data_IF_985646664588
#
_entry.id   IF_985646664588
#
_cell.length_a   1.000
_cell.length_b   1.000
_cell.length_c   1.000
_cell.angle_alpha   90.00
_cell.angle_beta   90.00
_cell.angle_gamma   90.00
#
_symmetry.space_group_name_H-M   'P 1'
#
loop_
_entity.id
_entity.type
_entity.pdbx_description
1 polymer ?
#
# COMPACT_ATOMS: atom_id res chain seq x y z
N UNK A 1 20.41 -23.09 63.48
CA UNK A 1 19.30 -23.56 63.03
C UNK A 1 18.17 -22.72 63.57
N UNK A 2 17.25 -22.03 62.33
CA UNK A 2 16.89 -22.03 61.20
C UNK A 2 16.43 -20.65 60.94
N UNK A 3 17.00 -19.61 59.94
CA UNK A 3 16.34 -18.70 59.50
C UNK A 3 14.95 -18.94 58.94
N UNK A 4 13.95 -17.92 59.80
CA UNK A 4 12.25 -17.62 59.28
C UNK A 4 12.79 -16.73 58.31
N UNK A 5 12.70 -16.98 57.11
CA UNK A 5 12.83 -15.73 55.73
C UNK A 5 11.23 -15.64 55.39
N UNK A 6 10.76 -14.82 55.92
CA UNK A 6 9.39 -14.25 55.85
C UNK A 6 8.81 -14.56 53.93
N UNK A 7 8.36 -15.17 53.72
CA UNK A 7 7.70 -15.24 52.04
C UNK A 7 7.42 -14.18 52.00
N UNK A 8 7.90 -13.21 50.95
CA UNK A 8 7.73 -12.28 49.77
C UNK A 8 7.42 -13.11 48.61
N UNK A 9 5.89 -13.69 48.83
CA UNK A 9 5.37 -14.02 47.61
C UNK A 9 5.10 -13.40 46.46
N UNK A 10 6.25 -13.16 45.78
CA UNK A 10 5.94 -12.57 44.34
C UNK A 10 4.74 -13.10 43.83
N UNK A 11 3.60 -12.76 44.22
CA UNK A 11 2.10 -12.40 43.38
C UNK A 11 2.78 -12.02 41.87
N UNK A 12 3.47 -12.42 40.69
CA UNK A 12 3.72 -12.10 39.73
C UNK A 12 2.70 -12.14 38.81
N UNK A 13 2.33 -10.99 38.74
CA UNK A 13 1.72 -10.00 37.79
C UNK A 13 2.20 -10.38 36.51
N UNK A 14 2.83 -10.53 35.69
CA UNK A 14 3.07 -11.04 34.31
C UNK A 14 1.73 -10.71 34.06
N UNK A 15 1.35 -9.49 33.93
CA UNK A 15 1.13 -8.83 32.64
C UNK A 15 1.80 -9.42 31.41
N UNK A 16 1.83 -10.18 30.74
CA UNK A 16 2.61 -10.48 29.28
C UNK A 16 1.66 -8.93 28.77
N UNK A 17 1.88 -7.78 28.49
CA UNK A 17 1.49 -6.71 27.30
C UNK A 17 1.79 -7.32 26.15
N UNK A 18 1.14 -8.37 25.43
CA UNK A 18 1.53 -8.38 24.05
C UNK A 18 1.43 -6.88 23.85
N UNK A 19 3.04 -6.31 24.00
CA UNK A 19 3.58 -5.19 23.06
C UNK A 19 3.98 -6.10 21.59
N UNK A 20 3.24 -5.15 20.54
CA UNK A 20 3.77 -5.22 19.05
C UNK A 20 4.82 -4.45 19.11
N UNK A 21 6.02 -5.27 19.08
CA UNK A 21 7.70 -5.46 19.28
C UNK A 21 7.77 -4.91 17.89
N UNK A 22 7.78 -3.68 17.92
CA UNK A 22 8.08 -2.99 16.75
C UNK A 22 9.72 -3.11 15.95
N UNK A 23 10.36 -3.61 15.32
CA UNK A 23 11.92 -4.22 15.04
C UNK A 23 12.44 -2.91 14.28
N UNK A 24 13.56 -3.11 14.08
CA UNK A 24 14.14 -1.95 13.47
C UNK A 24 13.77 -1.50 12.04
N UNK A 25 13.00 -0.29 11.63
CA UNK A 25 12.76 -0.13 10.21
C UNK A 25 13.92 -0.40 9.42
N UNK A 26 13.74 -0.93 7.97
CA UNK A 26 14.80 -0.82 7.14
C UNK A 26 14.15 0.17 6.06
N UNK A 27 14.80 0.76 4.98
CA UNK A 27 14.98 1.79 4.29
C UNK A 27 15.44 1.67 2.62
N UNK A 28 14.48 2.17 1.92
CA UNK A 28 15.37 2.09 0.47
C UNK A 28 14.59 3.40 -0.25
N UNK A 29 15.05 3.60 -1.06
CA UNK A 29 14.83 5.26 -2.32
C UNK A 29 14.76 4.66 -3.57
N UNK A 30 13.54 5.02 -3.88
CA UNK A 30 12.83 3.82 -5.55
C UNK A 30 13.19 5.75 -5.95
N UNK A 31 13.44 5.57 -7.13
CA UNK A 31 13.54 7.27 -8.31
C UNK A 31 13.27 6.97 -9.46
N UNK A 32 12.29 7.37 -10.25
CA UNK A 32 11.81 7.27 -11.42
C UNK A 32 12.49 8.45 -12.61
N UNK A 33 11.73 8.12 -13.68
CA UNK A 33 12.38 8.99 -15.06
C UNK A 33 11.27 10.47 -15.00
N UNK A 34 10.83 10.55 -13.92
CA UNK A 34 10.33 11.90 -13.56
C UNK A 34 11.13 12.85 -12.77
N UNK A 35 11.95 12.78 -11.47
CA UNK A 35 13.23 12.76 -10.80
C UNK A 35 11.86 12.72 -9.71
N UNK A 36 10.79 11.68 -9.50
CA UNK A 36 10.18 11.63 -8.68
C UNK A 36 11.10 11.02 -7.52
N UNK A 37 11.17 10.99 -6.43
CA UNK A 37 12.04 10.41 -5.20
C UNK A 37 11.02 9.63 -4.27
N UNK A 38 10.80 8.27 -4.00
CA UNK A 38 10.41 7.71 -2.68
C UNK A 38 10.93 6.72 -2.22
N UNK A 39 10.99 7.46 -0.49
CA UNK A 39 11.45 6.61 0.55
C UNK A 39 10.65 5.79 1.12
N UNK A 40 10.97 4.21 1.04
CA UNK A 40 9.82 2.56 1.15
C UNK A 40 10.96 2.38 2.59
N UNK A 41 9.62 2.33 3.52
CA UNK A 41 10.22 1.56 4.59
C UNK A 41 9.33 0.45 5.30
N UNK A 42 10.27 -0.52 6.12
CA UNK A 42 9.80 -2.03 6.17
C UNK A 42 9.70 -2.18 7.63
N UNK A 43 8.94 -2.30 8.73
CA UNK A 43 9.22 -2.43 9.87
C UNK A 43 8.29 -3.62 10.33
N UNK A 44 9.18 -4.45 10.90
CA UNK A 44 8.62 -5.65 11.05
C UNK A 44 7.75 -5.59 12.24
N UNK A 45 6.77 -6.27 12.56
CA UNK A 45 6.41 -6.08 14.19
C UNK A 45 5.64 -8.02 14.61
N UNK A 46 5.70 -8.22 15.80
CA UNK A 46 5.07 -9.73 16.18
C UNK A 46 3.67 -9.69 15.87
N UNK A 47 3.18 -10.29 14.64
CA UNK A 47 2.14 -10.84 14.95
C UNK A 47 2.08 -12.53 15.14
N UNK A 48 1.03 -13.46 16.08
CA UNK A 48 0.75 -14.27 16.32
C UNK A 48 -0.51 -15.00 15.18
N UNK A 49 0.21 -16.49 15.00
CA UNK A 49 1.25 -17.00 15.19
C UNK A 49 2.78 -16.44 14.17
N UNK A 50 2.42 -15.34 13.36
CA UNK A 50 3.21 -15.06 12.22
C UNK A 50 3.91 -13.68 12.00
N UNK A 51 5.32 -13.32 11.96
CA UNK A 51 5.42 -11.75 11.99
C UNK A 51 5.75 -11.64 10.71
N UNK A 52 4.74 -9.92 11.14
CA UNK A 52 4.31 -9.35 10.03
C UNK A 52 5.27 -8.34 9.70
N UNK A 53 4.95 -7.32 8.44
CA UNK A 53 5.64 -6.58 8.35
C UNK A 53 4.61 -5.09 7.38
N UNK A 54 5.10 -4.19 8.09
CA UNK A 54 4.43 -2.82 7.81
C UNK A 54 4.97 -2.14 6.50
N UNK A 55 4.87 -2.00 5.60
CA UNK A 55 5.56 -1.63 4.48
C UNK A 55 4.30 -0.11 4.21
N UNK A 56 5.71 1.13 4.76
CA UNK A 56 5.05 2.87 4.26
C UNK A 56 6.07 3.30 3.31
N UNK A 57 5.37 3.96 2.55
CA UNK A 57 6.35 4.85 1.57
C UNK A 57 5.81 6.49 1.76
N UNK A 58 7.05 6.90 1.53
CA UNK A 58 6.84 8.41 1.37
C UNK A 58 7.18 9.05 0.18
N UNK A 59 6.54 10.25 0.17
CA UNK A 59 7.12 11.01 -1.28
C UNK A 59 7.21 12.76 -0.78
N UNK A 60 8.24 13.50 -0.75
CA UNK A 60 8.73 14.49 -0.04
C UNK A 60 8.30 14.71 1.60
N UNK A 61 8.46 13.45 1.90
CA UNK A 61 8.58 13.33 3.79
C UNK A 61 7.22 12.91 4.05
N UNK A 62 6.18 13.45 3.31
CA UNK A 62 4.75 12.69 3.58
C UNK A 62 4.42 11.54 3.27
N UNK A 63 4.00 10.68 4.31
CA UNK A 63 3.42 9.43 3.91
C UNK A 63 2.43 9.28 2.92
N UNK A 64 2.33 8.37 1.21
CA UNK A 64 1.44 8.45 0.57
C UNK A 64 0.84 7.12 0.93
N UNK A 65 1.29 6.14 1.38
CA UNK A 65 0.60 4.90 1.45
C UNK A 65 1.46 4.21 3.11
N UNK A 66 0.65 3.14 3.60
CA UNK A 66 1.05 2.16 4.45
C UNK A 66 0.12 0.92 3.73
N UNK A 67 0.78 0.07 4.29
CA UNK A 67 0.03 -1.64 4.11
C UNK A 67 0.92 -2.50 4.84
N UNK A 68 0.49 -3.63 5.07
CA UNK A 68 0.84 -5.20 5.86
C UNK A 68 1.00 -6.09 5.16
N UNK A 69 1.57 -7.16 5.91
CA UNK A 69 1.63 -8.38 4.91
C UNK A 69 2.26 -9.31 6.32
N UNK A 70 2.33 -10.21 5.15
CA UNK A 70 3.86 -11.47 5.93
C UNK A 70 4.70 -11.14 5.55
N UNK A 71 5.69 -11.27 7.02
CA UNK A 71 7.02 -11.02 6.97
C UNK A 71 8.00 -11.65 6.07
N UNK A 72 7.74 -13.33 5.85
CA UNK A 72 8.27 -14.21 4.71
C UNK A 72 8.15 -13.86 3.23
N UNK A 73 7.48 -12.92 2.88
CA UNK A 73 7.09 -12.33 1.71
C UNK A 73 7.21 -11.03 1.76
N UNK A 74 7.67 -10.33 2.70
CA UNK A 74 8.47 -8.95 2.36
C UNK A 74 9.33 -8.42 1.33
N UNK A 75 10.06 -9.25 0.84
CA UNK A 75 10.85 -9.41 -0.75
C UNK A 75 10.38 -9.09 -1.84
N UNK A 76 8.80 -9.66 -2.08
CA UNK A 76 7.80 -9.66 -2.54
C UNK A 76 7.09 -8.70 -2.86
N UNK A 77 6.39 -8.26 -1.50
CA UNK A 77 5.43 -7.11 -1.32
C UNK A 77 6.19 -5.61 -1.48
N UNK A 78 7.83 -5.89 -1.34
CA UNK A 78 8.28 -4.72 -1.58
C UNK A 78 8.03 -3.83 -2.96
N UNK A 79 7.82 -2.54 -2.77
CA UNK A 79 7.62 -1.82 -3.80
C UNK A 79 8.41 -1.55 -5.01
N UNK A 80 8.22 -2.07 -6.00
CA UNK A 80 9.90 -1.87 -7.00
C UNK A 80 9.94 -0.38 -7.61
N UNK A 81 8.45 -0.02 -8.18
CA UNK A 81 7.96 0.68 -8.52
C UNK A 81 6.98 1.82 -7.79
N UNK A 82 7.03 3.31 -8.08
CA UNK A 82 5.78 3.71 -7.32
C UNK A 82 6.08 4.91 -8.91
N UNK A 83 4.84 5.74 -9.10
CA UNK A 83 4.49 6.77 -10.08
C UNK A 83 3.23 7.67 -9.53
N UNK A 84 3.42 8.65 -9.59
CA UNK A 84 2.60 10.20 -9.45
C UNK A 84 1.58 9.87 -10.79
N UNK A 85 0.22 9.68 -10.49
CA UNK A 85 -0.52 9.40 -12.08
C UNK A 85 -1.21 10.95 -12.18
N UNK A 86 -1.96 11.17 -10.99
CA UNK A 86 -2.47 12.88 -11.12
C UNK A 86 -2.91 13.24 -9.80
N UNK A 87 -3.73 14.58 -9.62
CA UNK A 87 -3.78 14.73 -8.11
C UNK A 87 -5.13 15.91 -8.96
N UNK A 88 -6.21 15.28 -7.52
CA UNK A 88 -7.13 15.99 -7.45
C UNK A 88 -7.18 17.19 -6.40
N UNK A 89 -8.32 17.66 -5.90
CA UNK A 89 -8.77 18.52 -4.63
C UNK A 89 -8.68 17.91 -3.46
N UNK A 90 -8.49 16.58 -3.54
CA UNK A 90 -8.63 16.05 -2.04
C UNK A 90 -7.71 14.66 -1.74
N UNK A 91 -7.29 14.13 -3.14
CA UNK A 91 -6.27 13.13 -3.31
C UNK A 91 -5.43 13.17 -4.39
N UNK A 92 -4.35 12.09 -4.17
CA UNK A 92 -3.04 11.88 -5.01
C UNK A 92 -3.13 11.07 -5.64
N UNK A 93 -3.19 10.25 -7.10
CA UNK A 93 -3.26 8.71 -7.57
C UNK A 93 -1.67 8.55 -7.62
N UNK A 94 -1.85 6.76 -7.42
CA UNK A 94 -0.03 6.60 -7.98
C UNK A 94 -0.26 5.13 -8.30
N UNK A 95 0.28 4.76 -9.16
CA UNK A 95 0.78 3.64 -9.44
C UNK A 95 1.60 2.99 -8.88
N UNK A 96 1.64 2.01 -8.45
CA UNK A 96 2.53 0.93 -7.62
C UNK A 96 2.58 -0.43 -8.41
N UNK A 97 4.03 -0.73 -8.39
CA UNK A 97 4.03 -2.49 -8.70
C UNK A 97 5.26 -2.69 -7.74
N UNK A 98 5.06 -3.84 -7.25
CA UNK A 98 5.74 -5.08 -6.55
C UNK A 98 5.64 -6.44 -7.36
N UNK A 99 6.23 -7.22 -7.06
CA UNK A 99 7.08 -8.47 -7.58
C UNK A 99 5.56 -9.41 -8.06
N UNK A 100 4.44 -9.26 -7.62
CA UNK A 100 3.36 -9.97 -8.18
C UNK A 100 2.14 -9.38 -8.61
N UNK A 101 2.27 -8.14 -8.21
CA UNK A 101 0.50 -7.17 -9.10
C UNK A 101 1.49 -5.27 -8.95
N UNK A 102 0.21 -5.10 -9.61
CA UNK A 102 0.25 -3.91 -10.13
C UNK A 102 -0.88 -3.28 -9.18
N UNK A 103 -0.97 -1.86 -8.88
CA UNK A 103 -1.82 -1.53 -8.11
C UNK A 103 -2.06 -0.02 -8.63
N UNK A 104 -3.23 0.66 -8.45
CA UNK A 104 -3.72 2.61 -8.16
C UNK A 104 -3.73 2.39 -6.61
N UNK A 105 -3.10 3.37 -6.06
CA UNK A 105 -3.04 4.01 -4.48
C UNK A 105 -3.44 4.94 -4.53
N UNK A 106 -3.83 5.79 -3.37
CA UNK A 106 -4.63 6.72 -3.00
C UNK A 106 -4.42 7.35 -1.98
N UNK A 107 -3.45 8.27 -1.85
CA UNK A 107 -3.29 9.45 -0.90
C UNK A 107 -4.19 10.37 -0.88
N UNK A 108 -4.83 10.36 0.79
CA UNK A 108 -6.22 10.82 0.51
C UNK A 108 -7.12 10.50 1.00
N UNK A 109 -8.33 11.42 1.59
CA UNK A 109 -10.24 10.91 1.95
C UNK A 109 -10.84 10.94 0.24
N UNK A 110 -11.22 9.50 0.10
CA UNK A 110 -12.21 9.34 -0.86
C UNK A 110 -13.56 8.12 0.13
N UNK A 111 -14.77 8.80 -0.35
CA UNK A 111 -16.01 7.98 -0.07
C UNK A 111 -15.72 6.75 -0.86
N UNK A 112 -14.72 5.42 -0.93
CA UNK A 112 -14.61 4.56 -1.92
C UNK A 112 -15.27 3.14 -1.13
N UNK A 113 -15.66 2.31 -2.05
CA UNK A 113 -15.81 0.63 -1.37
C UNK A 113 -14.77 0.37 -1.45
N UNK A 114 -13.44 0.63 -1.63
CA UNK A 114 -11.85 0.18 -1.52
C UNK A 114 -11.46 -0.48 -0.03
N UNK A 115 -11.04 -1.16 -0.05
CA UNK A 115 -10.41 -1.66 1.32
C UNK A 115 -8.82 -0.82 1.40
N UNK A 116 -8.39 -0.40 2.69
CA UNK A 116 -7.09 0.34 2.52
C UNK A 116 -6.67 1.24 1.16
N UNK A 117 -7.86 1.79 0.58
CA UNK A 117 -7.21 3.33 -0.29
C UNK A 117 -6.53 2.33 -1.75
N UNK A 118 -6.63 1.16 -1.85
CA UNK A 118 -5.58 0.57 -3.15
C UNK A 118 -6.92 -0.24 -3.79
N UNK A 119 -6.44 -0.20 -5.19
CA UNK A 119 -6.88 -0.94 -6.33
C UNK A 119 -5.86 -1.79 -7.26
N UNK A 120 -6.02 -2.93 -6.77
CA UNK A 120 -5.40 -4.14 -7.32
C UNK A 120 -5.66 -4.13 -8.79
N UNK A 121 -4.89 -4.24 -10.19
CA UNK A 121 -4.95 -4.03 -11.24
C UNK A 121 -5.12 -5.53 -12.07
N UNK A 122 -5.17 -6.68 -11.26
CA UNK A 122 -4.65 -7.34 -12.08
C UNK A 122 -5.63 -8.72 -11.40
N UNK A 123 -6.75 -8.35 -11.39
CA UNK A 123 -7.50 -9.98 -11.19
C UNK A 123 -8.35 -9.11 -12.27
N UNK A 124 -8.09 -10.32 -13.13
CA UNK A 124 -9.18 -10.49 -14.09
C UNK A 124 -10.70 -9.73 -14.76
N UNK A 125 -9.69 -8.40 -14.97
CA UNK A 125 -11.08 -7.09 -15.48
C UNK A 125 -12.13 -8.30 -16.14
N UNK A 126 -13.03 -8.97 -16.20
CA UNK A 126 -13.81 -9.09 -17.13
C UNK A 126 -14.86 -8.50 -15.95
N UNK A 127 -15.47 -8.01 -16.74
CA UNK A 127 -16.92 -6.73 -16.25
C UNK A 127 -17.80 -7.47 -15.85
N UNK A 128 -18.39 -8.34 -16.31
CA UNK A 128 -19.09 -9.40 -15.90
C UNK A 128 -18.94 -10.53 -14.72
N UNK A 129 -17.65 -10.81 -14.38
CA UNK A 129 -17.09 -11.27 -13.25
C UNK A 129 -16.97 -10.79 -11.87
N UNK A 130 -17.04 -9.07 -11.93
CA UNK A 130 -16.70 -7.98 -10.94
C UNK A 130 -17.91 -8.46 -10.03
N UNK A 131 -17.89 -8.64 -8.57
CA UNK A 131 -19.01 -8.41 -7.78
C UNK A 131 -19.23 -6.83 -7.85
N UNK A 132 -20.41 -6.37 -7.87
CA UNK A 132 -21.29 -4.94 -8.00
C UNK A 132 -20.38 -4.30 -6.96
N UNK A 133 -20.13 -4.24 -5.58
CA UNK A 133 -19.64 -3.86 -4.74
C UNK A 133 -18.37 -3.03 -5.15
N UNK A 134 -17.37 -3.80 -5.80
CA UNK A 134 -16.31 -3.62 -6.53
C UNK A 134 -16.49 -2.92 -8.08
N UNK A 135 -17.42 -2.71 -8.62
CA UNK A 135 -17.43 -1.92 -9.82
C UNK A 135 -17.80 -1.15 -9.63
N UNK A 136 -18.50 -0.59 -8.68
CA UNK A 136 -19.25 0.76 -8.11
C UNK A 136 -17.64 1.82 -8.14
N UNK A 137 -16.38 1.01 -7.12
CA UNK A 137 -15.58 1.68 -6.96
C UNK A 137 -14.42 2.09 -8.15
N UNK A 138 -14.20 0.89 -9.20
CA UNK A 138 -13.35 1.21 -10.08
C UNK A 138 -13.82 2.25 -11.16
N UNK A 139 -15.18 2.01 -11.17
CA UNK A 139 -15.72 3.42 -11.66
C UNK A 139 -15.65 4.81 -11.73
N UNK A 140 -15.64 4.92 -10.19
CA UNK A 140 -15.68 6.37 -9.55
C UNK A 140 -13.92 6.23 -10.02
N UNK A 141 -13.01 5.46 -9.83
CA UNK A 141 -11.96 5.67 -9.98
C UNK A 141 -11.34 5.89 -11.43
N UNK A 142 -12.20 5.07 -12.39
CA UNK A 142 -12.58 5.72 -13.66
C UNK A 142 -12.28 7.23 -14.51
N UNK A 143 -13.73 7.64 -13.53
CA UNK A 143 -13.91 8.84 -13.59
C UNK A 143 -12.96 9.98 -12.88
N UNK A 144 -12.89 9.46 -11.64
CA UNK A 144 -12.11 10.58 -10.90
C UNK A 144 -10.07 10.90 -12.21
N UNK A 145 -9.95 9.72 -12.46
CA UNK A 145 -8.84 9.09 -13.53
C UNK A 145 -9.29 10.33 -14.67
N UNK A 146 -10.18 9.83 -15.41
CA UNK A 146 -10.82 11.03 -16.85
C UNK A 146 -10.63 12.56 -16.41
N UNK A 147 -11.48 13.02 -15.17
CA UNK A 147 -11.65 14.13 -14.78
C UNK A 147 -10.09 14.63 -14.56
N UNK A 148 -9.03 14.15 -14.23
CA UNK A 148 -7.90 14.98 -13.84
C UNK A 148 -6.78 14.80 -15.09
N UNK A 149 -6.88 13.81 -15.52
CA UNK A 149 -5.52 13.36 -16.31
C UNK A 149 -6.16 13.06 -17.79
N UNK A 150 -5.83 13.65 -19.15
CA UNK A 150 -5.92 13.00 -20.31
C UNK A 150 -5.23 11.50 -20.48
N UNK A 151 -5.67 10.72 -21.64
CA UNK A 151 -5.46 9.33 -21.73
C UNK A 151 -3.76 9.35 -22.30
N UNK A 152 -2.97 10.48 -23.17
CA UNK A 152 -2.64 10.40 -23.41
C UNK A 152 -1.53 11.45 -22.77
N UNK A 153 -1.69 11.78 -21.87
CA UNK A 153 -0.55 12.33 -21.03
C UNK A 153 -0.64 10.75 -19.81
N UNK A 154 -1.23 9.83 -19.11
CA UNK A 154 -1.57 9.07 -18.66
C UNK A 154 -0.51 7.70 -19.29
N UNK A 155 -0.89 7.89 -20.41
CA UNK A 155 0.17 6.59 -21.07
C UNK A 155 1.87 6.91 -21.53
N UNK A 156 1.89 8.43 -21.22
CA UNK A 156 3.35 8.79 -21.43
C UNK A 156 3.76 8.84 -20.22
N UNK A 157 3.08 9.20 -18.70
CA UNK A 157 4.15 9.27 -17.47
C UNK A 157 4.34 7.23 -17.47
N UNK A 158 3.46 6.44 -17.68
CA UNK A 158 3.48 5.23 -17.56
C UNK A 158 4.99 4.52 -18.28
N UNK A 159 4.54 5.28 -20.00
CA UNK A 159 5.75 4.33 -20.67
C UNK A 159 6.71 4.83 -20.56
N UNK A 160 7.18 6.08 -20.01
CA UNK A 160 8.36 6.81 -19.41
C UNK A 160 8.91 6.00 -18.31
N UNK A 161 8.59 5.57 -17.44
CA UNK A 161 8.70 5.04 -16.31
C UNK A 161 9.24 3.15 -16.72
N UNK A 162 8.53 2.99 -18.27
CA UNK A 162 8.50 1.44 -18.13
C UNK A 162 7.80 0.79 -17.98
N UNK A 163 6.29 1.54 -17.17
CA UNK A 163 5.23 0.35 -16.65
C UNK A 163 4.17 -0.11 -17.59
N UNK A 164 4.02 -1.23 -17.68
CA UNK A 164 2.48 -1.95 -17.99
C UNK A 164 1.45 -0.81 -17.89
N UNK A 165 0.93 -0.23 -19.57
CA UNK A 165 -0.08 1.16 -19.05
C UNK A 165 -1.38 -0.04 -19.61
N UNK A 166 -1.49 -0.69 -20.31
CA UNK A 166 -2.60 -1.81 -20.98
C UNK A 166 -4.05 -1.72 -19.62
N UNK A 167 -3.39 -2.13 -18.43
CA UNK A 167 -4.35 -2.93 -17.19
C UNK A 167 -4.83 -1.29 -16.84
N UNK A 168 -3.75 -0.95 -16.73
CA UNK A 168 -4.38 0.88 -15.98
C UNK A 168 -5.03 1.76 -16.98
N UNK A 169 -5.18 1.40 -18.40
CA UNK A 169 -5.76 2.29 -19.49
C UNK A 169 -7.12 1.49 -19.27
N UNK A 170 -7.39 0.31 -19.40
CA UNK A 170 -8.82 -0.52 -19.06
C UNK A 170 -9.34 0.05 -17.92
N UNK A 171 -8.61 -0.04 -17.39
CA UNK A 171 -9.27 1.23 -15.75
C UNK A 171 -9.68 2.41 -15.91
N UNK A 172 -8.72 3.51 -16.59
CA UNK A 172 -9.17 4.35 -17.14
C UNK A 172 -10.66 4.59 -18.20
N UNK A 173 -10.86 3.11 -18.78
CA UNK A 173 -11.72 3.63 -20.22
C UNK A 173 -13.17 3.12 -19.48
N UNK A 174 -13.28 2.48 -18.08
CA UNK A 174 -14.30 1.75 -17.12
C UNK A 174 -15.86 2.62 -17.38
N UNK A 175 -15.43 4.02 -17.41
CA UNK A 175 -16.92 4.61 -16.98
C UNK A 175 -17.63 5.63 -18.57
N UNK A 176 -16.56 5.05 -19.77
CA UNK A 176 -16.89 5.44 -20.86
C UNK A 176 -18.33 4.61 -21.78
#
# INVERSE_FOLDING_TARGET
>A
MKRILTLMVCMGIIFVGCGNNEYEANSYTLKNNFNEEYIVEYTEYSGFPDTNVRITAYYSGKEIMEYSGEYKRVEQLKPQKILHLCSTQKCDFYFMKNKYSEYIFIDGQMDWNFHDNIAEINQNYIESEMFEINKEGYLELSKELQENTDEASLIKRLKTCGCNYSDVINIYNLYS
#
